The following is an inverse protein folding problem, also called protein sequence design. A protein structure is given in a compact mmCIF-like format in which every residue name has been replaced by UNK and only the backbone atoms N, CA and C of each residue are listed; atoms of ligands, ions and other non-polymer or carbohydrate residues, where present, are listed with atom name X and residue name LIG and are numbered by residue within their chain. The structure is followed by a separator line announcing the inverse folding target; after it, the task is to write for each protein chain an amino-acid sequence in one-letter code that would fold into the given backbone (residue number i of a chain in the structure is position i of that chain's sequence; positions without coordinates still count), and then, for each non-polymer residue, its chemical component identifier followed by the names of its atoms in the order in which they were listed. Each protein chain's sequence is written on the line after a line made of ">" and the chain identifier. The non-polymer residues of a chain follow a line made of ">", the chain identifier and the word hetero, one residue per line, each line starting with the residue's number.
data_IF_112610162923
#
_entry.id   IF_112610162923
#
_cell.length_a   1.000
_cell.length_b   1.000
_cell.length_c   1.000
_cell.angle_alpha   90.00
_cell.angle_beta   90.00
_cell.angle_gamma   90.00
#
_symmetry.space_group_name_H-M   'P 1'
#
loop_
_entity.id
_entity.type
_entity.pdbx_description
1 polymer ?
#
# COMPACT_ATOMS: atom_id res chain seq x y z
N UNK A 1 -3.03 -7.37 29.69
CA UNK A 1 -3.00 -7.51 28.42
C UNK A 1 -1.52 -8.23 28.28
N UNK A 2 -0.13 -7.31 28.51
CA UNK A 2 1.13 -7.96 28.18
C UNK A 2 1.35 -9.44 28.72
N UNK A 3 0.95 -9.63 29.79
CA UNK A 3 1.31 -11.14 30.58
C UNK A 3 0.63 -12.25 30.17
N UNK A 4 -0.67 -12.13 29.21
CA UNK A 4 -1.42 -12.79 28.79
C UNK A 4 -0.94 -13.34 27.72
N UNK A 5 -0.64 -12.05 26.53
CA UNK A 5 -0.13 -12.34 24.79
C UNK A 5 1.29 -13.14 25.76
N UNK A 6 1.83 -12.66 26.17
CA UNK A 6 3.29 -13.30 26.56
C UNK A 6 3.38 -15.02 26.96
N UNK A 7 2.43 -15.59 27.90
CA UNK A 7 1.72 -16.83 27.95
C UNK A 7 1.19 -17.56 26.61
N UNK A 8 0.60 -16.76 26.10
CA UNK A 8 -0.23 -17.58 24.91
C UNK A 8 0.62 -17.87 23.53
N UNK A 9 1.50 -16.73 23.78
CA UNK A 9 2.62 -17.17 22.60
C UNK A 9 3.96 -18.31 22.67
N UNK A 10 4.27 -18.14 24.21
CA UNK A 10 5.32 -19.01 24.48
C UNK A 10 4.71 -20.55 24.69
N UNK A 11 3.01 -20.99 24.86
CA UNK A 11 2.42 -21.78 23.93
C UNK A 11 2.42 -22.32 22.62
N UNK A 12 1.94 -21.21 21.12
CA UNK A 12 1.48 -21.18 20.34
C UNK A 12 2.59 -21.18 19.36
N UNK A 13 4.18 -20.73 20.05
CA UNK A 13 5.65 -20.64 19.04
C UNK A 13 6.54 -20.90 19.86
N UNK A 14 6.82 -22.48 19.46
CA UNK A 14 7.98 -23.24 19.98
C UNK A 14 9.37 -22.18 20.27
N UNK A 15 10.22 -22.54 21.50
CA UNK A 15 11.17 -21.89 21.36
C UNK A 15 11.87 -20.67 22.12
N UNK A 16 10.25 -19.63 22.11
CA UNK A 16 10.47 -18.20 22.92
C UNK A 16 11.41 -18.47 24.15
N UNK A 17 12.60 -17.70 24.35
CA UNK A 17 13.14 -17.51 25.53
C UNK A 17 13.49 -16.80 26.63
N UNK A 18 13.26 -16.13 27.40
CA UNK A 18 13.22 -14.80 28.05
C UNK A 18 11.81 -14.12 28.26
N UNK A 19 11.82 -12.91 28.73
CA UNK A 19 10.83 -11.70 29.08
C UNK A 19 10.22 -11.68 27.79
N UNK A 20 9.02 -11.57 27.47
CA UNK A 20 8.38 -10.39 26.71
C UNK A 20 8.52 -8.94 26.65
N UNK A 21 9.27 -8.37 25.98
CA UNK A 21 9.43 -7.10 25.49
C UNK A 21 7.97 -6.44 24.43
N UNK A 22 7.71 -5.70 24.53
CA UNK A 22 6.66 -5.26 23.72
C UNK A 22 6.64 -3.78 23.35
N UNK A 23 6.17 -3.09 22.22
CA UNK A 23 6.96 -1.26 22.18
C UNK A 23 5.73 -1.25 21.04
N UNK A 24 5.57 -0.26 20.32
CA UNK A 24 4.61 -0.02 19.74
C UNK A 24 5.28 0.84 18.17
N UNK A 25 5.14 0.06 17.54
CA UNK A 25 5.92 0.62 16.12
C UNK A 25 4.77 2.10 15.65
N UNK A 26 5.62 3.46 15.56
CA UNK A 26 4.96 4.64 15.12
C UNK A 26 4.73 4.44 14.09
N UNK A 27 3.63 5.10 13.35
CA UNK A 27 3.41 5.79 12.09
C UNK A 27 2.23 4.75 11.30
N UNK A 28 1.83 3.89 12.02
CA UNK A 28 0.67 3.16 11.63
C UNK A 28 -0.43 3.38 11.89
N UNK A 29 -1.18 4.10 10.71
CA UNK A 29 -2.63 4.84 11.16
C UNK A 29 -3.77 3.82 11.10
N UNK A 30 -3.97 2.73 10.86
CA UNK A 30 -4.86 1.43 10.65
C UNK A 30 -4.88 0.59 11.51
N UNK A 31 -3.81 0.07 11.48
CA UNK A 31 -3.66 -1.41 12.39
C UNK A 31 -2.42 -1.20 13.63
N UNK A 32 -2.94 -0.93 14.57
CA UNK A 32 -1.70 -1.14 15.84
C UNK A 32 -0.97 -2.00 15.37
N UNK A 33 0.27 -1.48 15.34
CA UNK A 33 1.47 -2.79 15.00
C UNK A 33 2.41 -2.36 16.00
N UNK A 34 3.25 -3.67 16.47
CA UNK A 34 4.22 -3.63 17.74
C UNK A 34 5.00 -4.42 17.56
N UNK A 35 6.43 -3.83 17.77
CA UNK A 35 7.21 -4.74 17.77
C UNK A 35 7.08 -5.90 19.54
N UNK A 36 7.72 -7.39 19.52
CA UNK A 36 7.68 -7.77 20.32
C UNK A 36 9.04 -8.68 20.52
N UNK A 37 9.85 -8.62 21.59
CA UNK A 37 11.06 -9.26 21.54
C UNK A 37 11.24 -10.24 22.49
N UNK A 38 11.80 -11.82 21.89
CA UNK A 38 12.03 -12.14 23.21
C UNK A 38 13.92 -12.52 23.40
N UNK A 39 14.81 -12.90 24.28
CA UNK A 39 15.84 -13.52 24.52
C UNK A 39 16.84 -13.65 23.14
N UNK A 40 15.53 -14.35 22.45
CA UNK A 40 16.49 -15.20 21.54
C UNK A 40 15.52 -15.22 19.81
N UNK A 41 14.78 -14.15 19.95
CA UNK A 41 13.77 -13.65 18.96
C UNK A 41 12.87 -12.67 18.44
N UNK A 42 12.81 -11.67 17.57
CA UNK A 42 12.28 -10.90 17.55
C UNK A 42 11.28 -10.74 16.21
N UNK A 43 10.00 -10.55 16.78
CA UNK A 43 8.48 -10.73 16.38
C UNK A 43 7.87 -9.25 15.95
N UNK A 44 7.07 -9.44 15.00
CA UNK A 44 6.34 -8.24 15.08
C UNK A 44 4.69 -8.51 14.87
N UNK A 45 4.01 -7.69 16.01
CA UNK A 45 2.67 -8.17 16.44
C UNK A 45 1.92 -7.06 15.36
N UNK A 46 0.41 -7.39 15.00
CA UNK A 46 -0.58 -6.56 13.92
C UNK A 46 -1.87 -6.78 14.55
N UNK A 47 -2.86 -6.09 14.99
CA UNK A 47 -3.98 -6.67 15.76
C UNK A 47 -4.73 -5.75 15.27
N UNK A 48 -5.99 -5.70 14.86
CA UNK A 48 -7.18 -4.98 14.49
C UNK A 48 -7.65 -3.54 15.64
N UNK A 49 -7.36 -2.96 15.59
CA UNK A 49 -7.96 -1.55 16.46
C UNK A 49 -9.54 -1.96 17.10
N UNK A 50 -9.74 -1.24 18.29
CA UNK A 50 -10.68 -1.46 19.92
C UNK A 50 -12.21 -1.31 19.39
N UNK A 51 -11.94 0.18 17.77
CA UNK A 51 -12.54 0.53 17.63
C UNK A 51 -14.14 -0.12 17.17
N UNK A 52 -15.24 0.48 17.38
CA UNK A 52 -16.41 0.34 16.40
C UNK A 52 -15.85 0.04 14.21
N UNK A 53 -15.92 -0.83 13.51
CA UNK A 53 -15.10 -0.53 12.57
C UNK A 53 -16.51 -1.03 11.66
N UNK A 54 -15.85 -0.53 10.58
CA UNK A 54 -16.85 -0.71 9.25
C UNK A 54 -16.85 -2.02 8.76
N UNK A 55 -17.56 -2.65 8.61
CA UNK A 55 -17.27 -4.43 8.01
C UNK A 55 -16.44 -4.15 6.82
N UNK A 56 -15.34 -5.33 7.19
CA UNK A 56 -14.46 -5.22 6.00
C UNK A 56 -13.06 -4.24 5.99
N UNK A 57 -13.50 -3.27 7.02
CA UNK A 57 -12.16 -2.63 7.26
C UNK A 57 -11.20 -3.28 8.45
N UNK A 58 -9.73 -2.66 8.19
CA UNK A 58 -8.78 -3.06 8.83
C UNK A 58 -9.24 -4.88 9.44
N UNK A 59 -8.91 -5.86 7.98
CA UNK A 59 -9.41 -7.10 8.23
C UNK A 59 -7.48 -7.72 8.22
N UNK A 60 -7.08 -7.73 9.39
CA UNK A 60 -6.05 -8.77 10.07
C UNK A 60 -5.90 -10.02 9.22
N UNK A 61 -6.92 -10.84 9.64
CA UNK A 61 -7.29 -12.00 8.61
C UNK A 61 -6.82 -11.86 7.37
N UNK A 62 -6.93 -11.13 6.66
CA UNK A 62 -7.13 -10.85 4.63
C UNK A 62 -5.38 -10.62 4.10
N UNK A 63 -5.02 -9.73 5.30
CA UNK A 63 -3.37 -9.77 5.08
C UNK A 63 -2.30 -10.53 5.75
N UNK A 64 -2.93 -11.24 6.87
CA UNK A 64 -2.12 -12.59 7.03
C UNK A 64 -2.35 -13.60 5.85
N UNK A 65 -3.60 -13.76 5.15
CA UNK A 65 -3.97 -14.30 4.26
C UNK A 65 -2.90 -14.77 2.83
N UNK A 66 -2.65 -12.85 2.61
CA UNK A 66 -2.16 -12.96 1.37
C UNK A 66 -0.70 -13.12 1.81
N UNK A 67 0.06 -12.30 2.93
CA UNK A 67 1.34 -12.97 3.19
C UNK A 67 1.74 -14.10 3.24
N UNK A 68 1.00 -15.11 4.17
CA UNK A 68 0.92 -16.24 3.85
C UNK A 68 0.61 -17.17 2.82
N UNK A 69 0.51 -16.90 1.84
CA UNK A 69 0.13 -17.92 0.58
C UNK A 69 1.38 -17.11 -0.29
N UNK A 70 1.71 -15.59 -0.54
CA UNK A 70 3.15 -15.33 -1.32
C UNK A 70 4.39 -15.81 -0.59
N UNK A 71 4.70 -16.34 0.68
CA UNK A 71 5.71 -16.81 1.07
C UNK A 71 6.21 -18.17 0.16
N UNK A 72 5.60 -18.96 -0.76
CA UNK A 72 6.25 -19.72 -1.67
C UNK A 72 6.27 -18.68 -2.90
N UNK A 73 6.48 -17.76 -2.72
CA UNK A 73 6.67 -17.21 -4.12
C UNK A 73 7.86 -16.32 -4.25
N UNK A 74 8.47 -15.49 -5.29
CA UNK A 74 9.63 -14.85 -5.44
C UNK A 74 9.36 -13.45 -4.69
N UNK A 75 7.76 -13.30 -4.17
CA UNK A 75 7.69 -11.95 -3.55
C UNK A 75 7.90 -12.04 -2.33
N UNK A 76 8.88 -10.62 -1.77
CA UNK A 76 9.03 -10.69 -0.51
C UNK A 76 8.36 -10.08 0.31
N UNK A 77 7.92 -11.47 1.86
CA UNK A 77 6.98 -10.86 2.73
C UNK A 77 7.43 -11.34 3.73
N UNK A 78 7.15 -10.64 5.01
CA UNK A 78 7.51 -11.26 6.38
C UNK A 78 6.87 -12.63 6.39
N UNK A 79 7.62 -13.62 6.98
CA UNK A 79 7.55 -15.10 7.24
C UNK A 79 5.72 -15.29 8.25
N UNK A 80 4.77 -15.65 7.85
CA UNK A 80 3.57 -15.34 9.06
C UNK A 80 3.75 -16.55 9.81
N UNK A 81 3.56 -16.60 11.15
CA UNK A 81 3.97 -17.33 12.46
C UNK A 81 2.54 -17.81 12.38
N UNK A 82 1.34 -17.44 13.14
CA UNK A 82 0.18 -17.42 13.71
C UNK A 82 -0.73 -16.31 13.42
N UNK A 83 -2.17 -16.89 13.30
CA UNK A 83 -3.38 -15.87 13.49
C UNK A 83 -4.10 -16.45 14.41
N UNK A 84 -4.69 -14.96 14.96
CA UNK A 84 -5.47 -15.64 16.32
C UNK A 84 -6.95 -14.57 16.61
N UNK A 85 -8.05 -15.21 15.57
CA UNK A 85 -9.36 -14.66 15.52
C UNK A 85 -10.13 -14.35 16.79
N UNK A 86 -10.17 -14.71 18.34
CA UNK A 86 -10.60 -14.86 19.18
C UNK A 86 -10.07 -13.30 19.91
N UNK A 87 -10.42 -12.72 20.84
CA UNK A 87 -10.65 -11.55 21.31
C UNK A 87 -9.95 -11.80 23.05
N UNK A 88 -9.69 -12.82 23.00
CA UNK A 88 -9.27 -13.42 24.34
C UNK A 88 -7.93 -12.84 24.91
N UNK A 89 -7.25 -12.72 23.88
CA UNK A 89 -5.66 -12.34 24.43
C UNK A 89 -5.30 -11.02 24.23
N UNK A 90 -5.38 -10.70 23.40
CA UNK A 90 -5.64 -8.72 23.10
C UNK A 90 -6.77 -8.25 22.90
N UNK A 91 -7.37 -8.78 23.33
CA UNK A 91 -9.14 -7.64 22.83
C UNK A 91 -9.50 -7.64 21.42
N UNK A 92 -8.68 -8.32 20.30
CA UNK A 92 -8.97 -8.29 19.26
C UNK A 92 -8.04 -9.23 18.31
N UNK A 93 -8.56 -9.57 17.40
CA UNK A 93 -7.90 -10.41 16.52
C UNK A 93 -6.19 -10.00 16.08
N UNK A 94 -5.61 -10.39 16.10
CA UNK A 94 -4.16 -10.25 15.67
C UNK A 94 -3.62 -11.43 14.74
N UNK A 95 -2.23 -11.09 14.31
CA UNK A 95 -1.18 -12.18 13.78
C UNK A 95 0.31 -12.06 14.31
N UNK A 96 1.09 -12.80 13.89
CA UNK A 96 2.42 -12.77 14.74
C UNK A 96 3.13 -12.87 12.89
N UNK A 97 3.97 -12.13 12.82
CA UNK A 97 4.94 -12.30 12.11
C UNK A 97 6.42 -12.02 12.11
N UNK A 98 7.86 -12.39 11.44
CA UNK A 98 8.86 -12.49 12.10
C UNK A 98 9.19 -10.72 11.67
N UNK A 99 10.08 -10.37 12.45
CA UNK A 99 10.51 -8.63 12.09
C UNK A 99 11.52 -9.05 11.37
N UNK A 100 11.60 -8.18 10.09
CA UNK A 100 12.44 -8.18 9.04
C UNK A 100 13.86 -7.08 9.61
N UNK A 101 14.49 -6.96 9.22
CA UNK A 101 15.76 -5.94 9.17
C UNK A 101 15.65 -5.62 7.62
N UNK A 102 15.75 -4.21 7.87
CA UNK A 102 16.15 -3.38 6.32
C UNK A 102 15.38 -1.77 6.80
N UNK A 103 15.87 -1.17 5.76
CA UNK A 103 15.76 0.18 5.28
C UNK A 103 14.48 0.69 4.67
N UNK A 104 13.55 1.32 5.47
CA UNK A 104 11.86 1.98 4.68
C UNK A 104 12.95 3.57 4.20
N UNK A 105 11.83 3.68 2.74
CA UNK A 105 12.67 5.04 2.54
C UNK A 105 10.97 5.84 2.42
N UNK A 106 10.64 7.24 3.50
CA UNK A 106 9.30 7.43 3.32
C UNK A 106 9.37 9.05 1.84
N UNK A 107 10.67 9.14 1.78
CA UNK A 107 10.59 10.25 0.53
C UNK A 107 10.86 9.98 -1.08
N UNK A 108 10.14 9.97 -2.05
CA UNK A 108 10.95 9.33 -3.25
C UNK A 108 11.90 10.05 -3.72
N UNK A 109 12.06 11.60 -3.29
CA UNK A 109 13.45 11.48 -3.33
C UNK A 109 15.00 11.21 -3.42
N UNK A 110 14.50 9.93 -1.90
CA UNK A 110 16.01 9.35 -1.72
C UNK A 110 16.46 10.25 -0.89
N UNK A 111 16.45 11.17 -0.02
CA UNK A 111 17.50 12.82 0.23
C UNK A 111 18.70 11.73 0.91
N UNK A 112 20.31 12.49 0.77
CA UNK A 112 21.43 11.77 1.71
C UNK A 112 21.69 10.29 0.67
N UNK A 113 20.84 9.98 -0.50
CA UNK A 113 21.55 8.69 -1.25
C UNK A 113 22.31 9.34 -2.47
N UNK A 114 23.24 8.63 -2.79
CA UNK A 114 24.48 8.44 -4.24
C UNK A 114 23.32 8.29 -5.14
N UNK A 115 23.46 9.10 -6.45
CA UNK A 115 22.79 8.73 -7.39
C UNK A 115 22.47 7.34 -7.85
N UNK A 116 23.86 6.67 -7.90
CA UNK A 116 23.44 5.07 -8.79
C UNK A 116 22.85 4.56 -7.53
N UNK A 117 22.86 4.41 -6.27
CA UNK A 117 22.13 4.04 -5.52
C UNK A 117 20.48 4.00 -5.93
N UNK A 118 19.95 5.12 -5.98
CA UNK A 118 18.71 5.51 -6.12
C UNK A 118 17.95 4.81 -7.48
N UNK A 119 18.70 5.21 -8.02
CA UNK A 119 18.09 4.03 -9.78
C UNK A 119 18.10 2.56 -9.12
N UNK A 120 19.69 2.21 -9.02
CA UNK A 120 19.15 0.84 -8.28
C UNK A 120 18.26 0.67 -7.06
N UNK A 121 17.43 1.31 -6.03
CA UNK A 121 16.23 1.33 -5.50
C UNK A 121 15.04 1.31 -6.47
N UNK A 122 14.75 2.41 -7.35
CA UNK A 122 14.04 2.37 -8.11
C UNK A 122 13.60 1.09 -8.96
N UNK A 123 14.43 0.65 -10.04
CA UNK A 123 14.60 -1.00 -10.68
C UNK A 123 14.42 -1.84 -9.46
N UNK A 124 14.85 -2.08 -8.17
CA UNK A 124 14.45 -2.88 -7.83
C UNK A 124 12.40 -3.17 -7.50
N UNK A 125 12.40 -1.62 -6.85
CA UNK A 125 11.39 -1.57 -6.91
C UNK A 125 10.24 -1.85 -7.75
N UNK A 126 10.54 -1.45 -9.17
CA UNK A 126 9.39 -1.52 -10.60
C UNK A 126 9.41 -3.72 -10.73
N UNK A 127 10.87 -4.16 -10.29
CA UNK A 127 11.05 -5.75 -10.45
C UNK A 127 10.73 -6.37 -9.81
N UNK A 128 10.21 -5.85 -8.17
CA UNK A 128 8.95 -6.75 -6.65
C UNK A 128 7.99 -6.16 -7.35
N UNK A 129 7.18 -5.07 -7.86
CA UNK A 129 6.22 -5.33 -8.18
C UNK A 129 5.83 -6.51 -9.30
N UNK A 130 6.67 -6.52 -10.93
CA UNK A 130 6.53 -6.90 -11.83
C UNK A 130 6.54 -8.41 -10.92
N UNK A 131 7.16 -9.14 -10.24
CA UNK A 131 7.46 -10.46 -9.39
C UNK A 131 5.81 -11.01 -8.97
N UNK A 132 5.40 -9.51 -8.37
CA UNK A 132 3.84 -9.86 -8.01
C UNK A 132 2.63 -9.76 -8.63
N UNK A 133 2.92 -9.29 -9.78
CA UNK A 133 1.79 -9.38 -10.61
C UNK A 133 1.93 -10.54 -11.61
N UNK A 134 3.03 -11.52 -11.87
CA UNK A 134 3.31 -12.80 -12.28
C UNK A 134 2.89 -13.49 -11.44
N UNK A 135 2.30 -13.60 -10.29
CA UNK A 135 2.16 -14.56 -9.53
C UNK A 135 1.03 -15.05 -10.33
N UNK A 136 1.03 -16.91 -10.13
CA UNK A 136 -0.53 -17.42 -10.31
C UNK A 136 -1.07 -17.30 -8.93
N UNK A 137 -2.15 -16.31 -8.79
CA UNK A 137 -2.72 -16.24 -7.51
C UNK A 137 -3.71 -17.68 -7.23
N UNK A 138 -4.10 -18.06 -8.30
CA UNK A 138 -5.37 -19.35 -8.16
C UNK A 138 -4.03 -20.53 -7.92
N UNK A 139 -3.44 -20.70 -8.05
CA UNK A 139 -2.13 -21.79 -7.63
C UNK A 139 -2.30 -21.85 -6.06
N UNK A 140 -1.74 -20.63 -6.02
CA UNK A 140 -1.19 -20.05 -4.12
C UNK A 140 -2.59 -19.96 -3.27
N UNK A 141 -4.14 -20.46 -3.66
CA UNK A 141 -5.34 -20.35 -2.89
C UNK A 141 -5.95 -19.04 -2.66
N UNK A 142 -5.64 -18.56 -3.67
CA UNK A 142 -6.23 -16.78 -3.07
C UNK A 142 -7.71 -16.84 -4.09
N UNK A 143 -8.17 -18.16 -5.19
CA UNK A 143 -9.38 -17.91 -5.93
C UNK A 143 -10.40 -16.98 -5.60
N UNK A 144 -10.70 -16.93 -4.38
CA UNK A 144 -11.69 -16.29 -3.38
C UNK A 144 -11.54 -15.01 -2.50
N UNK A 145 -9.92 -14.41 -3.14
CA UNK A 145 -9.44 -13.30 -2.30
C UNK A 145 -10.15 -12.20 -3.03
N UNK A 146 -10.38 -11.96 -3.81
CA UNK A 146 -11.43 -10.56 -4.24
C UNK A 146 -12.18 -11.39 -5.63
N UNK A 147 -12.96 -10.11 -6.02
CA UNK A 147 -13.76 -10.30 -7.60
C UNK A 147 -12.95 -10.44 -8.65
N UNK A 148 -12.86 -11.17 -9.80
CA UNK A 148 -12.23 -11.29 -11.26
C UNK A 148 -13.48 -10.32 -11.75
N UNK A 149 -12.32 -9.58 -12.89
CA UNK A 149 -12.59 -8.36 -13.91
C UNK A 149 -13.64 -7.51 -13.25
N UNK A 150 -13.54 -6.49 -13.85
CA UNK A 150 -14.62 -5.42 -13.77
C UNK A 150 -13.84 -4.62 -12.52
N UNK A 151 -12.68 -4.43 -12.31
CA UNK A 151 -12.05 -3.91 -11.13
C UNK A 151 -11.92 -2.44 -11.57
N UNK A 152 -11.90 -2.18 -12.36
CA UNK A 152 -11.96 -0.48 -12.41
C UNK A 152 -13.49 0.06 -12.38
N UNK A 153 -14.31 -0.42 -13.01
CA UNK A 153 -15.64 0.13 -12.83
C UNK A 153 -16.13 0.21 -11.73
N UNK A 154 -15.57 -1.31 -10.45
CA UNK A 154 -15.95 -1.30 -9.62
C UNK A 154 -15.47 -0.41 -8.52
N UNK A 155 -14.12 -0.53 -9.03
CA UNK A 155 -13.54 1.11 -8.37
C UNK A 155 -13.97 2.18 -8.17
N UNK A 156 -14.22 3.20 -9.61
CA UNK A 156 -14.56 4.02 -9.74
C UNK A 156 -15.81 3.97 -9.12
N UNK A 157 -17.25 3.31 -8.95
CA UNK A 157 -18.08 3.13 -8.59
C UNK A 157 -18.27 3.64 -7.22
N UNK A 158 -17.43 2.34 -6.13
CA UNK A 158 -16.53 2.94 -4.29
C UNK A 158 -16.60 4.48 -4.15
N UNK A 159 -15.42 4.29 -5.18
CA UNK A 159 -14.88 5.76 -4.84
C UNK A 159 -16.08 7.52 -5.49
N UNK A 160 -16.67 7.00 -6.27
CA UNK A 160 -17.45 7.88 -6.61
C UNK A 160 -18.72 8.08 -5.50
N UNK A 161 -19.23 6.93 -5.05
CA UNK A 161 -20.04 6.65 -3.76
C UNK A 161 -19.43 7.11 -2.28
N UNK A 162 -18.35 6.86 -2.48
CA UNK A 162 -17.45 7.65 -1.22
C UNK A 162 -17.27 9.26 -1.04
N UNK A 163 -16.73 9.74 -2.14
CA UNK A 163 -17.24 10.70 -2.70
C UNK A 163 -18.17 11.52 -2.03
N UNK A 164 -19.11 11.03 -2.84
CA UNK A 164 -20.40 11.66 -2.62
C UNK A 164 -20.77 11.83 -0.95
N UNK A 165 -20.74 11.03 -0.63
CA UNK A 165 -20.87 10.69 1.14
C UNK A 165 -20.05 11.39 1.75
N UNK A 166 -18.93 11.60 1.64
CA UNK A 166 -18.13 11.87 2.90
C UNK A 166 -17.32 13.96 2.30
N UNK A 167 -17.54 14.23 1.14
CA UNK A 167 -17.53 15.15 0.59
C UNK A 167 -17.54 16.82 1.95
N UNK A 168 -16.39 17.54 1.96
CA UNK A 168 -16.60 18.48 2.92
C UNK A 168 -16.91 20.25 2.07
N UNK A 169 -16.33 19.84 0.64
CA UNK A 169 -16.57 20.66 -0.32
C UNK A 169 -16.75 20.34 -2.07
N UNK A 170 -17.41 21.02 -2.84
CA UNK A 170 -17.66 20.82 -4.04
C UNK A 170 -16.22 21.16 -4.94
N UNK A 171 -15.77 20.02 -6.15
CA UNK A 171 -14.84 20.12 -6.69
C UNK A 171 -15.12 19.65 -8.42
N UNK A 172 -14.89 20.68 -8.63
CA UNK A 172 -15.42 20.82 -10.49
C UNK A 172 -14.38 19.30 -11.05
N UNK A 173 -12.93 19.55 -10.30
CA UNK A 173 -11.79 19.05 -11.25
C UNK A 173 -12.71 17.13 -10.59
N UNK A 174 -13.13 16.88 -9.75
CA UNK A 174 -13.65 15.79 -9.08
C UNK A 174 -14.55 14.97 -9.89
N UNK A 175 -15.34 16.26 -9.97
CA UNK A 175 -16.86 15.66 -10.60
C UNK A 175 -16.36 15.77 -12.07
N UNK A 176 -15.65 16.10 -12.52
CA UNK A 176 -14.99 16.00 -14.10
C UNK A 176 -14.18 14.64 -14.19
N UNK A 177 -13.21 14.01 -13.12
CA UNK A 177 -12.75 12.64 -13.21
C UNK A 177 -14.44 11.39 -12.91
N UNK A 178 -14.84 12.29 -12.15
CA UNK A 178 -16.23 10.83 -11.84
C UNK A 178 -17.13 11.06 -13.18
N UNK A 179 -17.08 11.65 -14.11
CA UNK A 179 -18.21 12.22 -15.31
C UNK A 179 -17.06 11.12 -16.69
N UNK A 180 -16.30 11.37 -16.70
CA UNK A 180 -15.05 10.93 -17.52
C UNK A 180 -14.97 9.16 -17.23
N UNK A 181 -14.28 8.74 -16.34
CA UNK A 181 -13.43 7.48 -16.21
C UNK A 181 -14.49 6.60 -16.62
N UNK A 182 -15.93 6.36 -16.13
CA UNK A 182 -16.65 5.20 -16.89
C UNK A 182 -16.77 5.17 -18.26
N UNK A 183 -16.65 5.93 -18.84
CA UNK A 183 -16.72 6.51 -20.28
C UNK A 183 -15.24 6.09 -21.27
N UNK A 184 -14.33 5.50 -20.42
CA UNK A 184 -12.60 5.81 -20.82
C UNK A 184 -12.04 4.21 -20.53
N UNK A 185 -13.11 3.67 -19.65
CA UNK A 185 -12.83 2.09 -19.15
C UNK A 185 -11.91 1.27 -20.54
N UNK A 186 -10.41 0.61 -19.61
CA UNK A 186 -9.45 0.20 -20.65
C UNK A 186 -10.11 -1.59 -20.32
N UNK A 187 -9.84 -2.30 -21.20
CA UNK A 187 -10.19 -3.83 -21.32
C UNK A 187 -9.57 -4.48 -19.76
N UNK A 188 -10.97 -4.95 -18.87
CA UNK A 188 -10.65 -5.44 -17.47
C UNK A 188 -10.46 -6.54 -17.13
N UNK A 189 -10.41 -7.70 -18.15
CA UNK A 189 -10.43 -9.03 -18.31
C UNK A 189 -9.54 -9.83 -17.34
N UNK A 190 -7.88 -8.71 -17.60
CA UNK A 190 -7.33 -9.41 -16.59
C UNK A 190 -7.28 -9.07 -15.37
N UNK A 191 -6.74 -10.25 -14.40
CA UNK A 191 -6.27 -10.30 -12.78
C UNK A 191 -5.46 -10.84 -12.21
N UNK A 192 -4.72 -9.59 -11.20
CA UNK A 192 -3.65 -10.30 -10.55
C UNK A 192 -4.25 -9.63 -8.96
N UNK A 193 -2.91 -10.00 -8.46
CA UNK A 193 -2.83 -9.64 -7.17
C UNK A 193 -2.48 -8.41 -6.88
N UNK A 194 -3.31 -7.45 -6.45
CA UNK A 194 -2.92 -5.76 -6.11
C UNK A 194 -2.76 -5.74 -4.99
N UNK A 195 -1.58 -4.85 -4.89
CA UNK A 195 -1.32 -4.66 -3.35
C UNK A 195 -2.18 -3.13 -2.98
N UNK A 196 -3.01 -2.93 -4.17
CA UNK A 196 -3.60 -1.48 -3.66
C UNK A 196 -2.72 0.11 -2.91
N UNK A 197 -1.56 -0.16 -1.95
CA UNK A 197 -1.11 0.89 -1.82
C UNK A 197 0.90 0.54 -1.90
N UNK A 198 1.20 0.01 -3.38
CA UNK A 198 2.41 -0.51 -3.69
C UNK A 198 2.99 0.93 -4.20
N UNK A 199 3.68 1.30 -2.84
CA UNK A 199 4.86 2.75 -2.70
C UNK A 199 6.43 2.36 -1.71
N UNK A 200 6.86 3.47 -2.51
CA UNK A 200 8.29 3.47 -1.73
C UNK A 200 8.30 3.17 -0.32
N UNK A 201 7.33 3.80 0.51
CA UNK A 201 7.27 3.36 1.93
C UNK A 201 6.48 2.83 2.58
N UNK A 202 6.29 1.41 1.15
CA UNK A 202 5.74 0.42 1.79
C UNK A 202 6.58 -0.91 1.56
N UNK A 203 7.71 -0.72 1.01
CA UNK A 203 8.78 -1.54 0.81
C UNK A 203 9.96 -1.41 1.96
N UNK A 204 10.24 -2.48 2.38
CA UNK A 204 11.61 -2.63 3.41
C UNK A 204 12.60 -3.59 2.39
N UNK A 205 13.92 -2.30 2.03
CA UNK A 205 14.95 -2.61 1.44
C UNK A 205 16.01 -3.52 2.92
N UNK A 206 16.64 -4.49 2.01
CA UNK A 206 18.56 -4.69 2.66
C UNK A 206 18.47 -3.55 3.36
N UNK A 207 19.68 -4.33 4.31
CA UNK A 207 20.69 -2.89 4.97
C UNK A 207 21.27 -2.58 4.44
N UNK A 208 22.46 -2.58 3.55
CA UNK A 208 22.85 -2.96 2.49
C UNK A 208 23.04 -3.03 1.19
N UNK A 209 22.13 -3.65 0.60
CA UNK A 209 22.25 -3.71 -0.82
C UNK A 209 20.62 -3.08 -0.93
N UNK A 210 20.54 -2.99 -2.44
CA UNK A 210 19.37 -1.84 -3.35
C UNK A 210 18.30 -3.50 -3.59
N UNK A 211 18.10 -4.53 -3.01
CA UNK A 211 17.10 -5.17 -3.15
C UNK A 211 15.89 -4.96 -1.76
N UNK A 212 14.66 -5.52 -2.11
CA UNK A 212 13.63 -5.27 -1.41
C UNK A 212 13.76 -6.95 -0.24
N UNK A 213 13.56 -6.88 0.95
CA UNK A 213 13.11 -7.80 1.50
C UNK A 213 11.89 -7.97 2.17
N UNK A 214 10.79 -6.80 2.24
CA UNK A 214 9.45 -7.18 2.15
C UNK A 214 8.62 -5.87 1.79
N UNK A 215 7.44 -6.68 1.14
CA UNK A 215 6.18 -5.71 0.84
C UNK A 215 5.59 -5.67 2.27
N UNK A 216 5.20 -4.61 2.59
CA UNK A 216 4.85 -4.20 3.89
C UNK A 216 2.74 -3.43 3.70
N UNK A 217 2.32 -3.35 4.50
CA UNK A 217 1.07 -3.00 4.68
C UNK A 217 0.09 -3.41 3.22
N UNK A 218 -0.55 -4.50 3.86
CA UNK A 218 -1.27 -5.21 2.81
C UNK A 218 -2.99 -5.14 2.82
N UNK A 219 -2.98 -4.05 3.44
CA UNK A 219 -4.53 -4.24 4.33
C UNK A 219 -5.37 -3.38 3.04
N UNK A 220 -5.05 -2.67 2.03
CA UNK A 220 -5.91 -2.88 0.64
C UNK A 220 -5.86 -3.53 -0.06
N UNK A 221 -4.86 -4.94 -0.41
CA UNK A 221 -4.87 -5.69 -1.44
C UNK A 221 -5.98 -6.57 -1.55
N UNK A 222 -6.22 -6.85 -3.06
CA UNK A 222 -7.44 -7.76 -3.03
C UNK A 222 -7.01 -8.04 -4.96
N UNK A 223 -7.63 -8.91 -5.48
CA UNK A 223 -7.38 -9.47 -6.58
C UNK A 223 -8.52 -7.88 -7.71
N UNK A 224 -6.95 -7.64 -8.21
CA UNK A 224 -7.32 -6.38 -9.25
C UNK A 224 -6.42 -6.30 -10.78
N UNK A 225 -6.76 -5.43 -11.32
CA UNK A 225 -5.80 -5.33 -12.51
C UNK A 225 -4.54 -4.57 -11.84
N UNK A 226 -3.18 -5.16 -12.43
CA UNK A 226 -1.90 -4.88 -12.44
C UNK A 226 -1.60 -3.50 -12.93
N UNK A 227 -2.14 -3.09 -13.80
CA UNK A 227 -1.91 -1.42 -14.31
C UNK A 227 -2.30 -0.48 -13.09
N UNK A 228 -3.49 -0.84 -12.28
CA UNK A 228 -3.97 0.34 -11.30
C UNK A 228 -3.02 0.48 -10.04
N UNK A 229 -1.51 -0.77 -9.50
CA UNK A 229 -0.79 -0.71 -8.99
C UNK A 229 0.80 -0.03 -9.63
N UNK A 230 0.50 -0.11 -10.98
CA UNK A 230 2.06 0.42 -11.60
C UNK A 230 1.21 2.04 -11.91
N UNK A 231 0.35 2.28 -12.09
CA UNK A 231 0.04 3.96 -12.36
C UNK A 231 0.11 4.44 -10.68
N UNK A 232 -0.57 3.90 -9.77
CA UNK A 232 -0.64 4.25 -8.71
C UNK A 232 1.20 4.55 -7.83
N UNK A 233 1.83 3.58 -8.42
CA UNK A 233 3.39 4.13 -8.07
C UNK A 233 4.25 4.60 -8.30
N UNK A 234 3.64 5.56 -9.67
CA UNK A 234 4.38 6.12 -10.91
C UNK A 234 3.52 7.51 -10.41
N UNK A 235 2.13 7.90 -9.47
CA UNK A 235 1.97 8.94 -9.17
C UNK A 235 3.02 10.16 -8.52
N UNK A 236 3.92 9.83 -8.10
CA UNK A 236 5.29 10.20 -7.65
C UNK A 236 6.09 11.41 -8.71
N UNK A 237 5.52 10.81 -9.87
CA UNK A 237 6.56 11.80 -11.50
C UNK A 237 5.38 12.77 -11.63
N UNK A 238 3.99 12.71 -11.56
CA UNK A 238 2.77 13.74 -11.80
C UNK A 238 2.83 15.00 -10.47
N UNK A 239 3.08 14.33 -9.82
CA UNK A 239 3.18 15.10 -8.08
C UNK A 239 4.08 16.17 -7.38
N UNK A 240 4.33 17.54 -6.96
CA UNK A 240 5.16 17.99 -7.00
C UNK A 240 5.64 17.14 -5.25
N UNK A 241 6.95 17.97 -4.81
CA UNK A 241 7.31 17.42 -3.32
C UNK A 241 6.54 18.75 -2.46
N UNK A 242 5.86 19.46 -2.46
CA UNK A 242 4.76 19.85 -1.51
C UNK A 242 3.27 18.94 -1.57
N UNK A 243 2.84 17.88 -2.67
CA UNK A 243 2.14 17.56 -3.14
C UNK A 243 2.35 15.60 -2.83
N UNK A 244 1.86 15.71 -1.20
CA UNK A 244 2.53 14.24 -0.95
C UNK A 244 3.66 13.44 -1.03
N UNK A 245 5.06 14.71 -1.37
CA UNK A 245 6.16 14.21 -1.24
C UNK A 245 6.39 13.81 -2.93
N UNK A 246 5.57 14.43 -3.50
CA UNK A 246 6.05 14.01 -4.97
C UNK A 246 7.17 14.29 -6.08
N UNK A 247 7.85 13.68 -7.01
CA UNK A 247 9.32 14.56 -7.88
C UNK A 247 9.02 15.04 -8.97
N UNK A 248 7.92 15.28 -9.47
CA UNK A 248 7.68 16.54 -10.42
C UNK A 248 8.00 17.49 -10.45
N UNK A 249 8.88 18.31 -11.42
CA UNK A 249 9.49 19.57 -11.33
C UNK A 249 11.05 19.21 -11.13
N UNK A 250 11.74 17.92 -10.11
CA UNK A 250 12.71 17.83 -9.66
C UNK A 250 14.00 17.51 -11.09
N UNK A 251 15.51 17.55 -11.04
CA UNK A 251 16.29 17.52 -11.84
C UNK A 251 16.27 15.67 -11.95
N UNK A 252 15.62 15.09 -12.14
CA UNK A 252 15.69 13.67 -11.68
C UNK A 252 17.01 12.50 -12.35
N UNK A 253 17.57 13.34 -13.48
CA UNK A 253 18.79 13.21 -14.08
C UNK A 253 19.94 13.27 -13.02
N UNK A 254 20.30 14.11 -12.70
CA UNK A 254 20.99 14.60 -11.38
C UNK A 254 20.86 14.20 -10.45
N UNK A 255 20.01 13.82 -10.11
CA UNK A 255 19.63 13.14 -8.77
C UNK A 255 19.60 11.53 -8.68
N UNK A 256 19.67 10.75 -9.83
CA UNK A 256 19.84 9.41 -10.75
C UNK A 256 18.61 8.69 -10.37
N UNK A 257 17.11 9.41 -10.56
CA UNK A 257 16.34 8.56 -9.97
C UNK A 257 15.40 8.63 -11.86
N UNK A 258 15.04 7.40 -12.10
CA UNK A 258 14.74 6.89 -13.97
C UNK A 258 13.62 8.10 -13.71
N UNK A 259 13.86 8.28 -15.01
CA UNK A 259 12.22 9.31 -15.69
C UNK A 259 11.02 8.15 -15.87
N UNK A 260 10.26 8.42 -15.63
CA UNK A 260 8.71 7.54 -15.48
C UNK A 260 8.88 6.79 -16.66
N UNK A 261 8.84 7.22 -18.07
CA UNK A 261 9.50 5.70 -18.91
C UNK A 261 10.57 4.98 -19.33
N UNK A 262 11.62 5.35 -18.49
CA UNK A 262 12.71 4.46 -18.20
C UNK A 262 12.02 3.50 -17.02
N UNK A 263 11.66 3.88 -16.26
CA UNK A 263 11.14 3.18 -14.48
C UNK A 263 9.91 1.96 -15.64
N UNK A 264 8.66 2.63 -16.11
CA UNK A 264 8.09 1.59 -16.97
C UNK A 264 8.47 0.37 -17.46
N UNK A 265 9.51 1.17 -18.53
CA UNK A 265 10.57 -0.10 -19.60
C UNK A 265 11.03 -0.78 -18.33
N UNK A 266 11.14 -1.10 -17.77
CA UNK A 266 11.85 -1.99 -16.95
C UNK A 266 10.76 -2.83 -15.86
N UNK A 267 10.02 -2.17 -15.79
CA UNK A 267 8.55 -3.14 -14.99
C UNK A 267 8.08 -4.11 -16.20
N UNK A 268 7.97 -3.10 -17.55
CA UNK A 268 7.36 -4.17 -18.59
C UNK A 268 8.11 -5.65 -18.88
N UNK A 269 9.41 -4.73 -19.10
CA UNK A 269 10.36 -6.21 -19.24
C UNK A 269 10.72 -6.77 -18.59
N UNK A 270 10.37 -6.88 -17.11
CA UNK A 270 10.27 -7.17 -15.64
C UNK A 270 9.30 -8.22 -15.26
N UNK A 271 7.92 -7.46 -15.86
CA UNK A 271 6.74 -8.55 -16.15
C UNK A 271 6.22 -9.52 -17.37
N UNK A 272 6.62 -8.86 -18.39
CA UNK A 272 6.59 -9.47 -20.03
C UNK A 272 5.55 -9.45 -20.37
N UNK A 273 4.85 -7.88 -19.61
CA UNK A 273 3.89 -7.39 -20.36
C UNK A 273 4.08 -6.43 -21.69
N UNK A 274 3.23 -6.48 -22.79
CA UNK A 274 2.87 -6.10 -23.98
C UNK A 274 2.23 -4.61 -24.12
N UNK A 275 1.05 -4.61 -22.67
CA UNK A 275 0.70 -3.29 -22.74
C UNK A 275 0.81 -2.58 -21.64
N UNK A 276 0.42 -1.19 -21.89
CA UNK A 276 1.18 -0.62 -20.94
C UNK A 276 0.02 0.77 -20.06
N UNK A 277 0.37 1.55 -18.91
CA UNK A 277 -0.51 2.32 -18.67
C UNK A 277 -0.80 3.48 -19.49
N UNK A 278 -2.02 3.97 -19.56
CA UNK A 278 -2.70 5.05 -20.23
C UNK A 278 -2.85 5.72 -19.33
N UNK A 279 -3.37 7.21 -19.92
CA UNK A 279 -3.95 8.12 -19.23
C UNK A 279 -5.23 7.95 -18.27
N UNK A 280 -6.02 7.12 -19.19
CA UNK A 280 -7.19 6.53 -17.65
C UNK A 280 -6.75 5.94 -16.42
N UNK A 281 -5.24 5.17 -17.07
CA UNK A 281 -4.76 4.64 -15.47
C UNK A 281 -4.46 5.56 -14.36
N UNK A 282 -3.30 6.88 -14.79
CA UNK A 282 -3.30 7.71 -14.25
C UNK A 282 -4.14 8.52 -13.60
N UNK A 283 -5.71 8.97 -14.09
CA UNK A 283 -6.49 9.69 -14.12
C UNK A 283 -7.23 9.06 -12.82
N UNK A 284 -7.16 7.71 -12.71
CA UNK A 284 -7.95 6.89 -11.93
C UNK A 284 -6.96 6.64 -10.47
N UNK A 285 -6.23 6.60 -10.39
CA UNK A 285 -5.16 6.78 -9.17
C UNK A 285 -5.11 7.82 -8.50
N UNK A 286 -4.89 8.89 -9.37
CA UNK A 286 -5.44 10.28 -8.45
C UNK A 286 -6.66 10.64 -8.21
N UNK A 287 -7.15 10.28 -8.84
CA UNK A 287 -8.72 10.82 -8.59
C UNK A 287 -8.85 9.35 -7.30
N UNK A 288 -8.46 8.42 -6.87
CA UNK A 288 -8.73 7.51 -5.51
C UNK A 288 -8.21 8.45 -4.87
N UNK A 289 -6.82 8.74 -5.36
CA UNK A 289 -5.86 9.29 -3.97
C UNK A 289 -6.94 11.41 -3.57
N UNK A 290 -7.26 11.74 -4.35
CA UNK A 290 -8.12 13.20 -4.01
C UNK A 290 -9.54 12.43 -3.06
N UNK A 291 -10.03 11.28 -3.41
CA UNK A 291 -11.37 10.85 -2.36
C UNK A 291 -10.50 10.32 -1.08
N UNK A 292 -9.04 9.60 -1.25
CA UNK A 292 -8.85 9.26 0.33
C UNK A 292 -8.23 10.51 1.21
N UNK A 293 -8.00 11.54 0.50
CA UNK A 293 -7.24 12.93 1.22
C UNK A 293 -8.78 13.52 1.95
N UNK A 294 -10.01 13.55 1.11
CA UNK A 294 -10.97 14.37 1.57
C UNK A 294 -11.67 13.19 2.39
N UNK A 295 -11.41 12.01 2.66
CA UNK A 295 -12.12 11.24 3.58
C UNK A 295 -10.84 11.52 4.97
N UNK A 296 -9.67 11.85 4.48
CA UNK A 296 -8.67 12.13 5.68
C UNK A 296 -9.13 13.77 6.66
N UNK A 297 -9.74 14.55 5.73
CA UNK A 297 -10.24 15.46 6.12
C UNK A 297 -11.51 15.62 7.56
N UNK A 298 -12.25 14.55 6.62
CA UNK A 298 -13.50 14.63 7.36
C UNK A 298 -13.70 13.83 8.52
N UNK A 299 -12.18 13.18 8.85
CA UNK A 299 -12.00 12.54 10.04
C UNK A 299 -11.19 13.67 10.83
N UNK A 300 -10.71 14.59 10.24
CA UNK A 300 -9.87 15.11 11.33
C UNK A 300 -10.61 16.26 11.98
N UNK A 301 -11.44 17.25 10.75
CA UNK A 301 -12.91 17.83 11.35
C UNK A 301 -13.66 17.14 12.19
N UNK A 302 -13.92 16.04 12.27
CA UNK A 302 -14.72 14.97 13.09
C UNK A 302 -13.89 14.56 14.75
N UNK A 303 -12.58 15.58 14.65
CA UNK A 303 -12.21 14.95 15.91
C UNK A 303 -11.12 13.82 15.96
N UNK A 304 -11.57 12.64 15.04
CA UNK A 304 -10.70 10.97 15.36
C UNK A 304 -9.93 10.96 13.88
N UNK A 305 -9.18 12.37 14.03
CA UNK A 305 -8.02 11.83 12.73
C UNK A 305 -6.62 11.20 13.95
N UNK A 306 -6.29 10.26 13.41
CA UNK A 306 -4.95 9.75 14.15
C UNK A 306 -3.46 10.71 14.08
N UNK A 307 -3.48 10.93 13.30
CA UNK A 307 -2.20 12.14 12.86
C UNK A 307 -2.41 13.51 13.12
N UNK A 308 -1.60 14.56 13.81
CA UNK A 308 -1.54 15.53 13.91
C UNK A 308 -1.91 16.51 12.42
N UNK A 309 -1.23 16.47 11.27
CA UNK A 309 -1.22 16.56 10.33
C UNK A 309 -2.02 16.36 9.46
N UNK A 310 -3.39 15.65 10.12
CA UNK A 310 -4.71 15.45 9.14
C UNK A 310 -5.09 16.43 7.98
N UNK A 311 -5.64 18.14 8.81
CA UNK A 311 -6.04 18.57 7.99
C UNK A 311 -4.91 19.17 6.34
N UNK A 312 -3.82 19.00 6.71
CA UNK A 312 -3.16 19.47 5.88
C UNK A 312 -3.06 18.33 4.70
N UNK A 313 -2.59 16.97 4.98
CA UNK A 313 -2.79 16.00 4.26
C UNK A 313 -4.22 16.13 3.73
N UNK A 314 -5.25 15.86 3.94
CA UNK A 314 -6.98 16.75 3.66
C UNK A 314 -6.98 17.34 2.24
N UNK A 315 -6.18 18.50 2.81
CA UNK A 315 -5.90 19.97 2.10
C UNK A 315 -5.45 19.32 0.61
N UNK A 316 -4.27 18.50 0.33
CA UNK A 316 -3.82 17.57 -1.03
C UNK A 316 -5.16 16.97 -1.85
N UNK A 317 -6.31 16.93 -1.31
CA UNK A 317 -7.67 16.19 -2.22
C UNK A 317 -7.67 17.24 -3.54
N UNK A 318 -7.62 18.37 -3.28
CA UNK A 318 -7.98 19.73 -4.42
C UNK A 318 -6.60 19.15 -5.67
N UNK A 319 -5.79 18.94 -4.95
CA UNK A 319 -4.05 19.02 -5.65
C UNK A 319 -4.42 17.83 -6.73
N UNK A 320 -4.70 16.49 -5.96
CA UNK A 320 -4.45 15.22 -6.58
C UNK A 320 -5.93 15.41 -7.84
N UNK A 321 -6.86 15.91 -7.43
CA UNK A 321 -7.63 16.14 -8.56
C UNK A 321 -7.30 16.70 -9.87
N UNK A 322 -6.80 17.93 -9.52
CA UNK A 322 -6.18 18.60 -10.34
C UNK A 322 -5.25 18.02 -11.76
N UNK A 323 -4.25 17.37 -10.44
CA UNK A 323 -3.72 16.07 -11.27
C UNK A 323 -3.97 15.12 -12.60
N UNK A 324 -5.35 14.77 -11.42
CA UNK A 324 -6.13 13.59 -12.66
C UNK A 324 -6.64 14.56 -13.59
N UNK A 325 -6.97 15.37 -13.85
CA UNK A 325 -7.72 16.31 -15.04
C UNK A 325 -6.77 16.57 -15.83
N UNK A 326 -5.43 16.78 -15.68
CA UNK A 326 -4.42 16.66 -16.75
C UNK A 326 -4.13 15.64 -17.64
N UNK A 327 -4.73 14.73 -17.23
CA UNK A 327 -4.83 13.08 -18.04
C UNK A 327 -5.89 12.94 -18.72
N UNK A 328 -7.21 14.12 -18.68
CA UNK A 328 -8.54 13.75 -19.10
C UNK A 328 -8.55 14.57 -19.81
N UNK A 329 -8.44 14.28 -21.37
CA UNK A 329 -8.83 14.64 -22.52
C UNK A 329 -10.00 14.98 -22.87
N UNK A 330 -10.78 15.54 -23.79
CA UNK A 330 -12.35 16.16 -24.02
C UNK A 330 -12.90 15.44 -25.07
#
# INVERSE_FOLDING_TARGET
>A
MKERLEAFLKGAIAGLQGPMRMEPIAGGQSNPTFFVDFDNRSLVLRKQPEANLLPSAHAVDREFRVMQALAATDVPVPKMLLFHADRDVVGTPFYMMERLQGRVFPHYALPGMAAAKRLEIYLAMAATMARLHKVDWAAIGLSDFGRHGGYFSRQIARWTKQWQTARTRESADVERLIAWLPKNLPDEAETSISHGDFRLGNLMFHPTEPRVVGVLDWELSTLGHPLADVAFNCIAHHTLPAEYGGIRGLDLAALGIPAEDDYLKHYYAKSGRTDGVSAFHFAFALFRMAVIFEGIAVRAASGNAAAGNAAEVGALSSAFAKRGVEFVND
#
